data_IF_986758223263
#
_entry.id   IF_986758223263
#
_cell.length_a   1.000
_cell.length_b   1.000
_cell.length_c   1.000
_cell.angle_alpha   90.00
_cell.angle_beta   90.00
_cell.angle_gamma   90.00
#
_symmetry.space_group_name_H-M   'P 1'
#
loop_
_entity.id
_entity.type
_entity.pdbx_description
1 polymer ?
#
# COMPACT_ATOMS: atom_id res chain seq x y z
N UNK A 1 7.90 -11.94 6.98
CA UNK A 1 7.55 -10.70 8.22
C UNK A 1 6.80 -11.30 9.56
N UNK A 2 6.07 -11.49 10.00
CA UNK A 2 5.64 -12.06 11.49
C UNK A 2 6.52 -13.17 11.85
N UNK A 3 6.51 -14.51 10.76
CA UNK A 3 7.38 -15.58 10.80
C UNK A 3 8.81 -15.27 11.03
N UNK A 4 9.21 -14.14 10.06
CA UNK A 4 10.72 -13.98 10.55
C UNK A 4 10.75 -13.41 11.35
N UNK A 5 10.08 -12.54 11.98
CA UNK A 5 10.14 -11.59 13.57
C UNK A 5 9.87 -13.06 15.00
N UNK A 6 9.70 -14.25 14.34
CA UNK A 6 9.41 -15.10 15.66
C UNK A 6 7.85 -15.00 16.01
N UNK A 7 7.16 -14.00 15.84
CA UNK A 7 6.22 -13.20 16.26
C UNK A 7 4.59 -14.32 15.91
N UNK A 8 4.05 -14.26 16.68
CA UNK A 8 2.53 -14.96 16.24
C UNK A 8 1.57 -13.98 16.56
N UNK A 9 0.70 -12.94 14.97
CA UNK A 9 0.01 -12.07 15.50
C UNK A 9 -1.37 -12.58 15.80
N UNK A 10 -1.76 -11.30 16.77
CA UNK A 10 -3.66 -11.83 17.40
C UNK A 10 -4.45 -11.33 16.57
N UNK A 11 -5.19 -12.14 15.65
CA UNK A 11 -6.07 -11.56 14.76
C UNK A 11 -7.41 -11.23 14.61
N UNK A 12 -7.93 -10.10 15.45
CA UNK A 12 -9.22 -9.75 16.25
C UNK A 12 -9.93 -9.73 14.66
N UNK A 13 -9.91 -9.04 13.38
CA UNK A 13 -10.58 -8.41 12.46
C UNK A 13 -9.72 -8.96 10.73
N UNK A 14 -10.41 -9.36 10.35
CA UNK A 14 -9.57 -9.43 8.76
C UNK A 14 -10.72 -8.46 7.70
N UNK A 15 -10.06 -7.75 6.87
CA UNK A 15 -11.09 -7.15 6.03
C UNK A 15 -10.27 -6.75 4.56
N UNK A 16 -11.07 -6.82 3.40
CA UNK A 16 -9.94 -6.31 2.15
C UNK A 16 -10.36 -5.02 2.23
N UNK A 17 -11.79 -4.22 2.46
CA UNK A 17 -11.83 -3.03 2.46
C UNK A 17 -10.89 -1.73 3.57
N UNK A 18 -10.38 -1.28 2.97
CA UNK A 18 -9.06 0.12 3.32
C UNK A 18 -9.69 0.82 4.27
N UNK A 19 -11.30 1.21 4.04
CA UNK A 19 -12.08 2.17 4.64
C UNK A 19 -12.81 1.64 5.55
N UNK A 20 -12.56 0.38 6.34
CA UNK A 20 -13.22 -0.12 6.80
C UNK A 20 -11.94 -0.37 8.35
N UNK A 21 -11.11 -0.93 7.60
CA UNK A 21 -9.99 -0.85 8.35
C UNK A 21 -9.35 0.57 8.90
N UNK A 22 -9.81 1.25 8.04
CA UNK A 22 -9.17 2.58 8.36
C UNK A 22 -10.37 2.90 9.71
N UNK A 23 -11.66 2.59 9.43
CA UNK A 23 -12.48 2.97 10.53
C UNK A 23 -12.04 2.26 12.20
N UNK A 24 -11.92 0.88 11.81
CA UNK A 24 -11.17 0.28 12.76
C UNK A 24 -10.51 0.60 13.85
N UNK A 25 -9.11 0.74 12.85
CA UNK A 25 -7.72 1.97 13.64
C UNK A 25 -8.07 2.92 14.48
N UNK A 26 -8.73 3.91 13.45
CA UNK A 26 -9.12 5.24 14.08
C UNK A 26 -10.30 5.33 15.35
N UNK A 27 -11.07 4.25 15.38
CA UNK A 27 -11.60 3.99 16.39
C UNK A 27 -10.94 2.97 18.05
N UNK A 28 -9.57 2.49 17.89
CA UNK A 28 -8.54 2.05 18.74
C UNK A 28 -8.77 0.78 18.78
N UNK A 29 -9.53 0.38 17.75
CA UNK A 29 -9.35 -1.34 18.09
C UNK A 29 -8.16 -2.24 17.89
N UNK A 30 -7.48 -1.44 17.32
CA UNK A 30 -6.29 -1.66 16.61
C UNK A 30 -5.29 -1.31 15.93
N UNK A 31 -4.21 -2.23 15.21
CA UNK A 31 -3.25 -1.20 14.31
C UNK A 31 -3.53 -2.23 13.12
N UNK A 32 -3.06 -2.16 11.89
CA UNK A 32 -2.71 -2.50 10.96
C UNK A 32 -1.91 -2.43 9.89
N UNK A 33 -1.24 -3.50 9.39
CA UNK A 33 -0.03 -3.34 8.25
C UNK A 33 -0.74 -3.09 6.65
N UNK A 34 0.11 -2.18 6.20
CA UNK A 34 -0.84 -1.95 4.87
C UNK A 34 0.46 -1.92 4.09
N UNK A 35 0.93 -2.15 2.35
CA UNK A 35 2.03 -1.72 1.90
C UNK A 35 1.38 -0.51 1.19
N UNK A 36 0.73 -0.01 1.40
CA UNK A 36 0.07 1.44 0.72
C UNK A 36 0.68 2.65 1.26
N UNK A 37 1.33 3.61 1.13
CA UNK A 37 1.85 4.98 1.78
C UNK A 37 0.74 5.67 1.62
N UNK A 38 -0.19 6.04 2.47
CA UNK A 38 -1.53 7.11 2.48
C UNK A 38 -1.09 8.30 2.77
N UNK A 39 -1.02 9.63 2.80
CA UNK A 39 -1.18 10.58 3.48
C UNK A 39 -2.04 10.93 3.93
N UNK A 40 -3.44 9.96 4.20
CA UNK A 40 -4.29 10.78 5.23
C UNK A 40 -4.17 9.93 6.30
N UNK A 41 -4.31 10.62 7.59
CA UNK A 41 -4.02 10.80 8.68
C UNK A 41 -5.50 10.26 9.77
N UNK A 42 -6.84 10.55 8.76
CA UNK A 42 -8.22 10.09 8.93
C UNK A 42 -8.76 9.31 8.07
N UNK A 43 -9.61 8.97 9.37
CA UNK A 43 -10.47 8.48 8.91
C UNK A 43 -12.00 8.93 7.85
N UNK A 44 -12.69 7.87 7.06
CA UNK A 44 -13.60 8.91 6.60
C UNK A 44 -14.90 9.49 7.97
N UNK A 45 -14.71 9.18 8.45
CA UNK A 45 -15.82 9.99 9.96
C UNK A 45 -14.81 11.04 10.36
N UNK A 46 -13.47 12.03 10.15
CA UNK A 46 -13.37 12.67 10.09
C UNK A 46 -12.11 12.39 11.48
N UNK A 47 -11.80 10.89 11.65
CA UNK A 47 -11.10 10.50 13.17
C UNK A 47 -9.53 10.40 12.76
N UNK A 48 -8.76 11.12 13.54
CA UNK A 48 -7.58 10.78 13.20
C UNK A 48 -6.86 9.37 13.64
N UNK A 49 -5.82 8.67 13.02
CA UNK A 49 -4.80 8.12 13.15
C UNK A 49 -3.51 8.44 12.38
N UNK A 50 -2.66 7.37 13.36
CA UNK A 50 -0.57 7.92 12.95
C UNK A 50 -0.91 6.97 12.15
N UNK A 51 0.03 7.12 10.59
CA UNK A 51 0.77 6.04 10.32
C UNK A 51 2.28 5.72 10.79
N UNK A 52 2.76 4.81 10.76
CA UNK A 52 4.34 4.54 11.18
C UNK A 52 4.97 3.50 10.20
N UNK A 53 6.00 3.58 9.65
CA UNK A 53 7.21 2.58 8.99
C UNK A 53 7.42 1.74 9.95
N UNK A 54 7.72 0.39 9.56
CA UNK A 54 8.09 -0.59 10.43
C UNK A 54 9.96 -0.43 10.45
N UNK A 55 10.32 -0.94 11.84
CA UNK A 55 11.44 -0.02 12.15
C UNK A 55 12.48 -0.98 11.05
N UNK A 56 12.46 -2.56 11.38
CA UNK A 56 12.92 -3.41 10.91
C UNK A 56 12.94 -3.49 9.35
N UNK A 57 13.63 -3.98 8.35
CA UNK A 57 13.94 -3.70 6.87
C UNK A 57 13.62 -5.01 6.80
N UNK A 58 12.29 -5.31 6.29
CA UNK A 58 11.56 -6.15 5.63
C UNK A 58 11.79 -6.13 3.78
N UNK A 59 11.33 -7.16 3.00
CA UNK A 59 11.54 -7.16 1.62
C UNK A 59 10.30 -6.28 1.04
N UNK A 60 10.13 -5.37 0.40
CA UNK A 60 9.17 -4.37 -0.19
C UNK A 60 8.32 -5.13 -1.04
N UNK A 61 6.71 -5.13 -0.97
CA UNK A 61 6.29 -5.40 -1.89
C UNK A 61 6.47 -4.72 -3.49
N UNK A 62 7.14 -5.48 -3.92
CA UNK A 62 7.14 -5.39 -5.55
C UNK A 62 6.02 -5.16 -6.48
N UNK A 63 5.79 -4.24 -7.23
CA UNK A 63 4.76 -3.55 -8.50
C UNK A 63 5.74 -3.85 -9.53
N UNK A 64 4.70 -5.31 -10.65
CA UNK A 64 5.37 -5.89 -11.49
C UNK A 64 4.34 -5.55 -12.46
N UNK A 65 4.94 -5.21 -14.06
CA UNK A 65 4.27 -4.57 -15.27
C UNK A 65 4.35 -6.51 -15.97
N UNK A 66 3.14 -7.19 -15.83
CA UNK A 66 2.84 -8.28 -16.64
C UNK A 66 2.30 -8.28 -18.20
N UNK A 67 3.36 -8.92 -19.50
CA UNK A 67 2.48 -8.26 -20.51
C UNK A 67 2.62 -9.80 -20.94
N UNK A 68 1.78 -9.91 -22.28
CA UNK A 68 1.58 -10.85 -23.60
C UNK A 68 3.49 -11.02 -23.69
N UNK A 69 4.27 -12.00 -24.67
CA UNK A 69 5.03 -12.47 -24.91
C UNK A 69 5.84 -10.81 -25.51
N UNK A 70 7.25 -10.76 -25.46
CA UNK A 70 7.80 -9.82 -26.01
C UNK A 70 7.49 -9.69 -27.38
N UNK A 71 7.46 -10.39 -28.81
CA UNK A 71 6.97 -9.92 -29.70
C UNK A 71 5.59 -8.94 -29.80
N UNK A 72 4.77 -8.70 -28.69
CA UNK A 72 3.82 -8.00 -29.29
C UNK A 72 3.63 -6.72 -27.89
N UNK A 73 4.91 -6.17 -27.54
CA UNK A 73 4.89 -5.20 -27.01
C UNK A 73 5.15 -4.43 -27.70
N UNK A 74 3.86 -3.11 -28.07
CA UNK A 74 3.59 -2.20 -28.62
C UNK A 74 4.11 -0.87 -28.48
N UNK A 75 4.65 0.45 -28.59
CA UNK A 75 5.22 1.93 -28.13
C UNK A 75 4.14 2.24 -27.03
N UNK A 76 2.77 1.57 -27.44
CA UNK A 76 1.94 1.95 -26.37
C UNK A 76 2.00 1.58 -25.12
N UNK A 77 2.89 0.35 -24.74
CA UNK A 77 2.64 -0.64 -23.93
C UNK A 77 3.86 0.00 -23.05
N UNK A 78 4.99 0.30 -23.47
CA UNK A 78 6.26 0.48 -23.42
C UNK A 78 6.04 1.95 -22.55
N UNK A 79 5.70 2.68 -23.46
CA UNK A 79 5.08 4.02 -22.94
C UNK A 79 4.31 4.01 -21.57
N UNK A 80 3.13 3.52 -21.56
CA UNK A 80 2.55 3.41 -19.77
C UNK A 80 3.50 2.49 -19.24
N UNK A 81 3.87 1.94 -18.91
CA UNK A 81 4.94 0.87 -18.03
C UNK A 81 5.84 2.16 -17.89
N UNK A 82 6.90 3.20 -18.11
CA UNK A 82 7.45 4.02 -18.22
C UNK A 82 6.88 5.18 -17.26
N UNK A 83 5.87 5.44 -17.54
CA UNK A 83 4.88 6.81 -17.44
C UNK A 83 4.95 6.42 -15.31
N UNK A 84 3.67 4.42 -15.54
CA UNK A 84 3.52 4.00 -14.52
C UNK A 84 4.70 3.84 -13.17
N UNK A 85 5.57 3.70 -13.73
CA UNK A 85 6.86 3.08 -12.89
C UNK A 85 7.64 4.75 -12.36
N UNK A 86 7.08 6.01 -13.39
CA UNK A 86 7.61 7.34 -12.78
C UNK A 86 6.53 7.43 -11.65
N UNK A 87 5.40 6.87 -12.06
CA UNK A 87 4.31 7.45 -11.04
C UNK A 87 4.34 6.60 -9.68
N UNK A 88 4.17 5.13 -9.69
CA UNK A 88 4.49 4.48 -8.32
C UNK A 88 5.79 4.40 -7.53
N UNK A 89 6.66 5.18 -8.22
CA UNK A 89 7.88 5.34 -7.70
C UNK A 89 8.07 6.74 -6.44
N UNK A 90 6.93 7.44 -6.66
CA UNK A 90 6.25 8.99 -5.92
C UNK A 90 4.76 9.18 -6.56
N UNK A 91 4.50 8.10 -5.41
CA UNK A 91 3.10 8.07 -5.10
C UNK A 91 1.88 9.66 -4.70
N UNK A 92 3.41 10.17 -4.14
CA UNK A 92 3.15 11.63 -3.60
C UNK A 92 3.23 13.19 -4.86
N UNK A 93 3.32 12.95 -5.66
CA UNK A 93 3.56 13.63 -6.95
C UNK A 93 2.45 14.17 -7.43
N UNK A 94 1.33 13.17 -7.68
CA UNK A 94 0.31 13.44 -8.44
C UNK A 94 -0.82 14.52 -7.89
N UNK A 95 -0.72 14.86 -6.74
CA UNK A 95 -1.22 15.42 -6.06
C UNK A 95 -1.96 17.34 -6.83
N UNK A 96 -1.37 17.99 -7.62
CA UNK A 96 -0.80 19.00 -7.79
C UNK A 96 -2.31 18.97 -9.19
N UNK A 97 -3.24 19.03 -9.19
CA UNK A 97 -3.70 19.22 -10.15
C UNK A 97 -5.40 19.67 -9.55
#
# INVERSE_FOLDING_TARGET
MFEEAGVQPNIRYRTANHEVLRGLVAHGVGYSLLTQRTRKEFSHEGIEYATAEIADPYEPLEVIAVTPDQRWQSKKVAAFIEIAGKIINDPLAIQDT
#
